data_IF_170765629605
#
_entry.id   IF_170765629605
#
_cell.length_a   1.000
_cell.length_b   1.000
_cell.length_c   1.000
_cell.angle_alpha   90.00
_cell.angle_beta   90.00
_cell.angle_gamma   90.00
#
_symmetry.space_group_name_H-M   'P 1'
#
loop_
_entity.id
_entity.type
_entity.pdbx_description
1 polymer ?
#
# COMPACT_ATOMS: atom_id res chain seq x y z
N UNK A 1 -39.21 58.24 12.99
CA UNK A 1 -39.61 56.53 12.84
C UNK A 1 -39.51 56.19 11.25
N UNK A 2 -38.28 55.52 11.34
CA UNK A 2 -38.11 55.25 9.96
C UNK A 2 -37.85 53.35 9.96
N UNK A 3 -38.61 52.94 9.21
CA UNK A 3 -37.91 51.06 9.48
C UNK A 3 -37.61 50.94 8.08
N UNK A 4 -36.50 50.73 8.18
CA UNK A 4 -35.55 49.73 7.31
C UNK A 4 -36.02 48.67 6.93
N UNK A 5 -35.99 48.72 6.04
CA UNK A 5 -36.59 46.92 4.89
C UNK A 5 -35.06 46.53 4.48
N UNK A 6 -34.80 46.40 5.69
CA UNK A 6 -34.02 44.18 5.07
C UNK A 6 -34.83 43.37 4.68
N UNK A 7 -34.66 43.62 3.00
CA UNK A 7 -35.63 42.28 2.84
C UNK A 7 -33.66 41.37 2.30
N UNK A 8 -33.71 40.56 3.41
CA UNK A 8 -32.63 39.35 2.91
C UNK A 8 -33.21 38.74 2.08
N UNK A 9 -32.98 38.73 0.61
CA UNK A 9 -33.18 38.24 -0.11
C UNK A 9 -31.85 36.85 -0.48
N UNK A 10 -32.94 35.50 0.38
CA UNK A 10 -31.80 34.14 0.14
C UNK A 10 -31.83 33.64 -1.44
N UNK A 11 -30.76 33.76 -1.63
CA UNK A 11 -30.63 33.43 -3.31
C UNK A 11 -29.87 32.32 -3.25
N UNK A 12 -30.82 31.53 -4.03
CA UNK A 12 -30.43 29.76 -4.22
C UNK A 12 -29.75 29.97 -5.47
N UNK A 13 -28.44 28.92 -5.49
CA UNK A 13 -27.58 28.82 -6.16
C UNK A 13 -28.02 28.83 -8.12
N UNK A 14 -29.46 27.83 -7.67
CA UNK A 14 -30.04 28.26 -9.13
C UNK A 14 -30.22 29.31 -10.28
N UNK A 15 -31.43 30.37 -8.93
CA UNK A 15 -31.42 31.84 -9.54
C UNK A 15 -29.74 33.03 -10.02
N UNK A 16 -28.78 32.64 -8.94
CA UNK A 16 -27.61 33.39 -9.65
C UNK A 16 -26.99 32.37 -10.98
N UNK A 17 -27.13 31.39 -11.17
CA UNK A 17 -26.77 30.85 -12.45
C UNK A 17 -27.79 31.96 -13.52
N UNK A 18 -28.94 31.47 -13.45
CA UNK A 18 -29.18 32.34 -13.85
C UNK A 18 -29.95 33.59 -14.48
N UNK A 19 -29.29 34.22 -13.48
CA UNK A 19 -29.28 35.85 -13.75
C UNK A 19 -27.97 35.88 -13.79
N UNK A 20 -26.45 35.46 -14.06
CA UNK A 20 -25.23 35.28 -14.75
C UNK A 20 -25.43 35.14 -16.08
N UNK A 21 -26.07 33.88 -16.69
CA UNK A 21 -26.73 33.63 -17.92
C UNK A 21 -27.15 34.84 -18.25
N UNK A 22 -28.15 35.44 -17.92
CA UNK A 22 -29.14 36.35 -18.45
C UNK A 22 -28.02 38.01 -18.51
N UNK A 23 -27.36 38.22 -17.87
CA UNK A 23 -26.48 39.38 -17.44
C UNK A 23 -25.19 39.06 -19.25
N UNK A 24 -24.91 37.87 -18.46
CA UNK A 24 -23.82 37.53 -20.06
C UNK A 24 -24.55 37.78 -21.47
N UNK A 25 -25.43 37.21 -21.62
CA UNK A 25 -26.68 37.73 -22.83
C UNK A 25 -26.84 39.08 -23.22
N UNK A 26 -26.94 39.89 -22.21
CA UNK A 26 -27.40 41.06 -22.45
C UNK A 26 -26.12 42.18 -22.58
N UNK A 27 -24.58 41.93 -21.96
CA UNK A 27 -23.21 41.97 -22.41
C UNK A 27 -23.07 41.44 -23.38
N UNK A 28 -23.14 40.22 -24.20
CA UNK A 28 -22.76 39.87 -25.37
C UNK A 28 -21.41 38.98 -25.00
N UNK A 29 -21.32 38.99 -23.45
CA UNK A 29 -19.98 38.08 -23.39
C UNK A 29 -19.87 36.49 -23.09
N UNK A 30 -19.14 36.27 -23.46
CA UNK A 30 -18.63 34.60 -23.76
C UNK A 30 -18.74 34.17 -22.18
N UNK A 31 -18.86 33.41 -21.15
CA UNK A 31 -18.96 32.87 -19.80
C UNK A 31 -17.46 32.09 -20.52
N UNK A 32 -16.91 31.83 -19.07
CA UNK A 32 -16.27 30.99 -19.52
C UNK A 32 -16.72 29.00 -19.10
N UNK A 33 -15.59 28.42 -19.61
CA UNK A 33 -15.74 27.07 -19.70
C UNK A 33 -15.65 26.73 -18.35
N UNK A 34 -16.49 25.94 -17.24
CA UNK A 34 -16.21 25.29 -15.98
C UNK A 34 -16.55 23.63 -16.28
N UNK A 35 -15.70 23.28 -15.41
CA UNK A 35 -15.45 21.88 -15.86
C UNK A 35 -14.50 21.23 -14.91
N UNK A 36 -14.67 20.07 -14.24
CA UNK A 36 -13.14 19.11 -13.56
C UNK A 36 -12.70 18.53 -15.23
N UNK A 37 -11.69 18.37 -14.60
CA UNK A 37 -10.41 17.72 -15.84
C UNK A 37 -11.10 16.32 -16.12
N UNK A 38 -11.58 15.55 -15.34
CA UNK A 38 -12.81 13.88 -15.84
C UNK A 38 -13.91 14.99 -16.71
N UNK A 39 -14.76 15.85 -16.70
CA UNK A 39 -15.27 16.47 -17.25
C UNK A 39 -15.13 16.82 -18.92
N UNK A 40 -13.60 17.60 -18.62
CA UNK A 40 -13.52 18.00 -19.87
C UNK A 40 -12.59 16.65 -20.58
N UNK A 41 -12.21 15.81 -20.19
CA UNK A 41 -11.42 14.66 -20.82
C UNK A 41 -13.02 13.81 -21.19
N UNK A 42 -13.85 13.62 -20.49
CA UNK A 42 -14.75 12.98 -21.43
C UNK A 42 -15.64 13.89 -22.22
N UNK A 43 -15.32 15.23 -22.52
CA UNK A 43 -15.98 15.98 -23.68
C UNK A 43 -14.93 16.00 -24.77
N UNK A 44 -13.90 15.62 -24.86
CA UNK A 44 -12.87 15.49 -25.63
C UNK A 44 -12.97 14.32 -26.65
N UNK A 45 -13.07 13.14 -25.12
CA UNK A 45 -13.02 11.53 -25.94
C UNK A 45 -14.49 10.79 -26.74
N UNK A 46 -15.68 11.19 -25.45
CA UNK A 46 -16.79 10.45 -25.33
C UNK A 46 -16.66 9.20 -25.11
N UNK A 47 -16.26 8.63 -24.28
CA UNK A 47 -16.38 6.90 -23.84
C UNK A 47 -17.15 6.46 -24.59
N UNK A 48 -17.68 5.45 -25.08
CA UNK A 48 -18.72 4.06 -24.90
C UNK A 48 -18.81 3.33 -24.02
N UNK A 49 -17.44 3.50 -23.29
CA UNK A 49 -17.23 2.91 -22.30
C UNK A 49 -18.03 2.99 -20.96
N UNK A 50 -18.64 1.90 -20.43
CA UNK A 50 -18.86 2.02 -18.91
C UNK A 50 -17.41 2.55 -17.92
N UNK A 51 -17.60 3.92 -17.43
CA UNK A 51 -16.57 4.33 -16.44
C UNK A 51 -17.16 3.79 -14.98
N UNK A 52 -15.21 2.81 -14.16
CA UNK A 52 -15.79 2.69 -13.45
C UNK A 52 -14.65 3.14 -12.54
N UNK A 53 -15.28 3.21 -11.05
CA UNK A 53 -15.06 4.27 -10.13
C UNK A 53 -15.33 3.52 -8.72
N UNK A 54 -14.50 4.06 -7.83
CA UNK A 54 -15.26 3.82 -5.85
C UNK A 54 -16.06 4.86 -5.88
N UNK A 55 -17.04 5.20 -5.35
CA UNK A 55 -17.78 6.09 -4.79
C UNK A 55 -17.71 6.15 -3.60
N UNK A 56 -18.13 6.71 -2.48
CA UNK A 56 -18.11 6.83 -1.40
C UNK A 56 -19.13 5.98 -0.44
N UNK A 57 -18.50 5.86 0.13
CA UNK A 57 -19.37 5.05 1.54
C UNK A 57 -20.99 4.49 1.27
N UNK A 58 -20.69 2.98 0.91
CA UNK A 58 -22.07 2.86 0.68
C UNK A 58 -22.90 2.41 -0.88
N UNK A 59 -21.45 3.44 -1.32
CA UNK A 59 -21.77 3.18 -3.33
C UNK A 59 -21.08 1.63 -4.21
N UNK A 60 -21.37 2.13 -5.26
CA UNK A 60 -20.84 0.90 -5.73
C UNK A 60 -18.91 1.36 -5.93
N UNK A 61 -18.46 0.31 -5.92
CA UNK A 61 -16.94 0.05 -5.54
C UNK A 61 -16.66 -0.85 -6.80
N UNK A 62 -17.00 0.10 -8.31
CA UNK A 62 -16.60 -0.71 -9.20
C UNK A 62 -15.26 -1.04 -9.59
N UNK A 63 -14.34 -0.22 -9.38
CA UNK A 63 -13.12 -0.38 -9.91
C UNK A 63 -12.59 -1.19 -8.61
N UNK A 64 -13.14 -1.39 -7.59
CA UNK A 64 -12.40 -2.30 -6.71
C UNK A 64 -12.50 -3.99 -7.16
N UNK A 65 -13.85 -3.70 -7.62
CA UNK A 65 -14.73 -5.15 -7.97
C UNK A 65 -13.72 -5.64 -9.15
N UNK A 66 -13.94 -4.67 -10.65
CA UNK A 66 -13.30 -5.11 -11.41
C UNK A 66 -11.95 -5.54 -10.89
N UNK A 67 -10.70 -5.32 -10.49
CA UNK A 67 -9.61 -5.62 -10.29
C UNK A 67 -9.67 -6.66 -8.65
N UNK A 68 -10.55 -6.96 -8.57
CA UNK A 68 -10.62 -7.97 -7.93
C UNK A 68 -11.09 -9.37 -8.46
N UNK A 69 -11.51 -9.17 -9.27
CA UNK A 69 -12.44 -10.36 -10.65
C UNK A 69 -10.87 -10.76 -11.51
N UNK A 70 -10.05 -10.10 -11.73
CA UNK A 70 -8.78 -10.23 -12.41
C UNK A 70 -7.90 -10.93 -11.81
N UNK A 71 -7.93 -10.64 -10.09
CA UNK A 71 -7.14 -11.34 -9.41
C UNK A 71 -7.55 -12.19 -8.97
N UNK A 72 -8.81 -13.07 -8.79
CA UNK A 72 -9.57 -14.60 -8.25
C UNK A 72 -9.56 -15.05 -9.71
N UNK A 73 -10.07 -14.38 -10.89
CA UNK A 73 -9.76 -15.19 -11.78
C UNK A 73 -7.99 -15.67 -12.37
N UNK A 74 -7.43 -15.01 -12.02
CA UNK A 74 -5.87 -15.22 -11.53
C UNK A 74 -5.50 -16.41 -10.87
N UNK A 75 -5.95 -16.71 -9.84
CA UNK A 75 -6.30 -17.57 -8.53
C UNK A 75 -6.92 -18.87 -9.09
N UNK A 76 -7.49 -18.77 -9.62
CA UNK A 76 -8.08 -19.69 -10.51
C UNK A 76 -7.34 -20.28 -11.38
N UNK A 77 -6.41 -19.99 -11.91
CA UNK A 77 -5.26 -20.56 -12.51
C UNK A 77 -4.27 -21.09 -11.95
N UNK A 78 -3.92 -22.34 -12.13
CA UNK A 78 -2.63 -23.69 -11.50
C UNK A 78 -1.77 -22.87 -11.22
N UNK A 79 -0.89 -22.17 -13.02
CA UNK A 79 0.05 -21.61 -12.69
C UNK A 79 0.05 -20.28 -11.68
N UNK A 80 -0.40 -19.57 -12.29
CA UNK A 80 0.12 -18.03 -11.45
C UNK A 80 -0.44 -18.62 -9.80
N UNK A 81 -1.53 -19.45 -9.93
CA UNK A 81 -1.64 -19.35 -8.10
C UNK A 81 0.21 -20.48 -7.31
N UNK A 82 0.52 -21.40 -8.38
CA UNK A 82 1.71 -21.25 -8.01
C UNK A 82 2.90 -20.51 -7.43
N UNK A 83 2.93 -19.41 -8.94
CA UNK A 83 4.07 -18.41 -9.01
C UNK A 83 3.52 -17.57 -7.82
N UNK A 84 2.23 -17.24 -7.29
CA UNK A 84 2.25 -16.64 -5.71
C UNK A 84 2.72 -17.68 -4.92
N UNK A 85 2.66 -18.22 -4.35
CA UNK A 85 2.50 -19.70 -4.17
C UNK A 85 4.41 -19.67 -3.48
N UNK A 86 4.88 -19.43 -4.91
CA UNK A 86 6.46 -19.26 -4.70
C UNK A 86 7.18 -18.42 -4.23
N UNK A 87 6.78 -16.80 -4.99
CA UNK A 87 6.65 -15.67 -4.47
C UNK A 87 6.71 -15.47 -2.69
N UNK A 88 5.10 -15.61 -1.73
CA UNK A 88 5.12 -15.25 -0.58
C UNK A 88 5.89 -16.29 0.17
N UNK A 89 6.05 -17.39 -0.17
CA UNK A 89 6.92 -18.34 0.62
C UNK A 89 8.45 -18.01 0.31
N UNK A 90 8.97 -17.75 -0.96
CA UNK A 90 10.19 -16.72 -1.16
C UNK A 90 10.13 -15.46 -0.04
N UNK A 91 9.32 -14.95 -0.14
CA UNK A 91 9.10 -13.16 0.67
C UNK A 91 9.14 -13.90 2.28
N UNK A 92 8.92 -14.85 2.91
CA UNK A 92 8.95 -15.48 4.53
C UNK A 92 10.07 -16.27 4.80
N UNK A 93 10.67 -16.62 3.82
CA UNK A 93 12.08 -17.08 3.67
C UNK A 93 13.22 -16.23 3.37
N UNK A 94 12.86 -14.88 2.48
CA UNK A 94 14.06 -14.10 2.58
C UNK A 94 14.81 -13.48 3.51
N UNK A 95 16.20 -13.99 3.64
CA UNK A 95 17.37 -13.04 4.82
C UNK A 95 17.41 -12.00 4.53
N UNK A 96 16.60 -11.22 5.22
CA UNK A 96 16.92 -9.77 5.39
C UNK A 96 18.66 -8.92 4.88
N UNK A 97 19.70 -10.28 5.17
CA UNK A 97 20.55 -9.89 4.94
C UNK A 97 21.26 -9.75 3.43
N UNK A 98 20.55 -10.27 2.83
CA UNK A 98 20.79 -9.92 1.35
C UNK A 98 20.20 -8.61 0.38
N UNK A 99 18.85 -8.29 1.23
CA UNK A 99 18.47 -6.89 0.54
C UNK A 99 19.60 -5.63 0.85
N UNK A 100 20.44 -6.20 2.40
CA UNK A 100 21.15 -4.92 2.64
C UNK A 100 22.46 -4.93 2.19
N UNK A 101 23.03 -6.32 1.30
CA UNK A 101 24.00 -6.32 1.00
C UNK A 101 23.67 -5.69 -0.80
N UNK A 102 22.47 -5.19 -1.31
CA UNK A 102 22.30 -4.73 -2.37
C UNK A 102 22.06 -2.59 -1.96
N UNK A 103 22.36 -2.93 -0.86
CA UNK A 103 22.40 -1.05 -0.75
C UNK A 103 23.73 -0.59 -0.30
N UNK A 104 24.85 -0.79 -0.93
CA UNK A 104 26.03 -0.26 -0.99
C UNK A 104 26.57 1.26 -1.18
N UNK A 105 25.82 2.24 -1.38
CA UNK A 105 24.97 3.44 -2.02
C UNK A 105 24.34 4.20 -0.84
N UNK A 106 23.92 3.46 0.28
CA UNK A 106 23.08 4.06 1.56
C UNK A 106 24.28 4.44 2.78
N UNK A 107 23.84 5.36 3.71
CA UNK A 107 24.72 5.40 4.74
C UNK A 107 24.56 4.41 6.19
N UNK A 108 25.16 3.70 6.72
CA UNK A 108 24.66 2.99 8.06
C UNK A 108 23.31 3.66 8.86
N UNK A 109 23.02 4.45 8.93
CA UNK A 109 22.25 4.72 9.99
C UNK A 109 20.70 5.13 8.83
N UNK A 110 20.78 5.28 7.47
CA UNK A 110 19.82 5.32 6.45
C UNK A 110 19.60 3.73 6.29
N UNK A 111 20.43 2.81 6.43
CA UNK A 111 19.84 1.16 6.59
C UNK A 111 19.88 0.60 7.91
N UNK A 112 19.77 1.82 9.07
CA UNK A 112 19.67 0.98 10.31
C UNK A 112 17.99 1.78 10.15
N UNK A 113 17.57 2.81 9.77
CA UNK A 113 16.47 3.28 9.81
C UNK A 113 15.38 2.74 8.54
N UNK A 114 15.83 2.18 7.81
CA UNK A 114 14.89 0.93 6.69
C UNK A 114 14.59 -0.22 7.06
N UNK A 115 15.78 -0.97 8.02
CA UNK A 115 16.03 -2.38 8.88
C UNK A 115 14.57 -1.84 9.77
N UNK A 116 14.43 -0.83 10.98
CA UNK A 116 13.31 -0.52 11.60
C UNK A 116 12.23 -0.03 11.20
N UNK A 117 11.67 0.03 9.42
CA UNK A 117 10.73 0.61 9.15
C UNK A 117 10.31 -0.67 8.53
N UNK A 118 10.99 -1.66 8.18
CA UNK A 118 10.36 -3.04 7.56
C UNK A 118 9.03 -3.27 9.00
N UNK A 119 8.03 -4.14 8.01
CA UNK A 119 7.09 -4.97 8.78
C UNK A 119 7.61 -6.07 9.19
N UNK A 120 7.37 -5.78 10.77
CA UNK A 120 8.40 -6.82 11.59
C UNK A 120 7.18 -7.92 11.75
N UNK A 121 6.56 -8.72 10.71
CA UNK A 121 5.48 -9.39 10.97
C UNK A 121 6.00 -11.01 10.58
N UNK A 122 5.49 -12.15 11.77
CA UNK A 122 6.33 -13.32 11.55
C UNK A 122 5.47 -14.27 10.41
N UNK A 123 6.09 -15.42 10.10
CA UNK A 123 5.14 -16.28 9.40
C UNK A 123 3.60 -16.79 10.01
N UNK A 124 4.03 -16.55 11.16
CA UNK A 124 2.52 -16.52 12.07
C UNK A 124 1.17 -15.93 12.15
N UNK A 125 1.88 -14.01 11.70
CA UNK A 125 1.48 -13.58 11.79
C UNK A 125 1.33 -12.24 12.42
N UNK A 126 2.17 -12.41 13.46
CA UNK A 126 2.41 -11.25 14.61
C UNK A 126 3.29 -10.29 14.57
N UNK A 127 3.09 -9.15 14.70
CA UNK A 127 3.60 -8.33 14.51
C UNK A 127 4.73 -7.99 15.81
N UNK A 128 5.88 -8.53 15.83
CA UNK A 128 6.67 -8.55 16.67
C UNK A 128 8.06 -7.13 16.50
N UNK A 129 8.63 -6.88 17.84
CA UNK A 129 8.85 -5.48 18.13
C UNK A 129 10.81 -5.73 17.87
N UNK A 130 10.79 -6.87 17.95
CA UNK A 130 12.31 -7.26 17.03
C UNK A 130 12.74 -7.93 16.03
N UNK A 131 13.96 -7.99 15.33
CA UNK A 131 14.41 -9.75 14.92
C UNK A 131 15.14 -10.57 15.49
N UNK A 132 15.26 -10.32 16.44
CA UNK A 132 15.42 -11.68 17.28
C UNK A 132 14.13 -12.16 17.76
N UNK A 133 13.06 -11.48 17.97
CA UNK A 133 11.56 -12.44 18.56
C UNK A 133 10.97 -12.65 16.75
N UNK A 134 11.05 -11.93 16.04
CA UNK A 134 10.56 -12.72 14.59
C UNK A 134 11.59 -13.72 14.33
N UNK A 135 12.68 -14.32 14.63
CA UNK A 135 13.43 -15.46 13.97
C UNK A 135 13.20 -16.44 15.07
N UNK A 136 12.39 -15.65 16.82
CA UNK A 136 11.79 -16.94 17.40
C UNK A 136 10.86 -17.64 16.62
N UNK A 137 9.81 -16.55 16.65
CA UNK A 137 8.11 -16.10 16.41
C UNK A 137 8.22 -17.61 14.99
N UNK A 138 8.99 -17.07 14.22
CA UNK A 138 9.11 -18.17 12.94
C UNK A 138 9.50 -19.47 13.14
N UNK A 139 10.90 -19.97 13.98
CA UNK A 139 10.78 -20.84 14.53
C UNK A 139 9.87 -21.72 14.87
N UNK A 140 9.23 -20.94 16.02
CA UNK A 140 7.87 -21.87 17.04
C UNK A 140 6.81 -22.01 16.01
N UNK A 141 6.33 -20.98 14.60
CA UNK A 141 5.82 -21.54 13.87
C UNK A 141 5.94 -22.99 13.21
N UNK A 142 6.60 -22.44 12.30
CA UNK A 142 7.79 -23.80 11.45
C UNK A 142 7.73 -24.88 12.43
N UNK A 143 8.12 -25.25 13.36
CA UNK A 143 7.70 -26.13 14.42
C UNK A 143 6.72 -26.81 14.80
N UNK A 144 5.88 -26.22 14.16
CA UNK A 144 4.10 -26.27 15.22
C UNK A 144 3.94 -26.37 16.84
N UNK A 145 5.03 -25.41 17.15
CA UNK A 145 4.66 -25.32 18.52
C UNK A 145 3.94 -23.64 18.90
N UNK A 146 2.56 -24.20 19.67
CA UNK A 146 1.73 -23.19 20.00
C UNK A 146 1.91 -22.24 21.17
N UNK A 147 2.02 -20.92 20.53
CA UNK A 147 2.53 -19.84 21.60
C UNK A 147 1.77 -18.96 21.74
N UNK A 148 1.77 -18.31 22.73
CA UNK A 148 0.85 -16.78 22.72
C UNK A 148 2.25 -15.73 22.55
N UNK A 149 2.35 -14.65 22.09
CA UNK A 149 3.45 -13.56 22.36
C UNK A 149 2.46 -12.48 22.73
N UNK A 150 3.35 -11.56 23.69
CA UNK A 150 2.75 -10.96 24.48
C UNK A 150 1.46 -10.79 25.04
N UNK A 151 1.76 -11.94 25.97
CA UNK A 151 0.08 -12.31 26.59
C UNK A 151 0.36 -11.68 27.66
N UNK A 152 -0.77 -10.96 28.22
CA UNK A 152 -0.64 -10.45 29.44
C UNK A 152 -0.61 -10.99 31.04
N UNK A 153 0.15 -11.00 31.89
CA UNK A 153 0.49 -11.60 33.11
C UNK A 153 0.36 -10.54 34.46
N UNK A 154 -0.38 -10.58 35.48
CA UNK A 154 -0.83 -9.66 36.40
C UNK A 154 0.78 -10.14 37.33
N UNK A 155 1.93 -8.89 37.60
CA UNK A 155 2.99 -9.05 38.23
C UNK A 155 2.62 -7.93 39.44
N UNK A 156 2.17 -8.25 40.56
CA UNK A 156 1.79 -6.85 42.02
C UNK A 156 0.98 -6.27 41.23
N UNK A 157 0.87 -5.28 40.96
CA UNK A 157 0.14 -4.23 39.83
C UNK A 157 0.55 -3.53 38.67
N UNK A 158 1.18 -4.20 38.12
CA UNK A 158 1.93 -3.75 36.75
C UNK A 158 1.22 -4.88 35.93
N UNK A 159 0.54 -4.67 34.16
CA UNK A 159 0.78 -5.47 33.77
C UNK A 159 1.98 -5.44 32.75
N UNK A 160 2.32 -7.01 33.11
CA UNK A 160 3.40 -7.30 32.32
C UNK A 160 2.98 -7.87 31.09
N UNK A 161 3.88 -8.46 30.25
CA UNK A 161 4.01 -9.07 29.33
C UNK A 161 4.99 -9.60 28.29
N UNK A 162 5.20 -10.96 29.19
CA UNK A 162 6.57 -11.50 28.10
C UNK A 162 6.24 -11.69 26.77
N UNK A 163 7.47 -11.72 25.87
CA UNK A 163 7.64 -12.03 24.73
C UNK A 163 6.80 -12.51 24.22
N UNK A 164 6.98 -13.99 24.48
CA UNK A 164 6.76 -15.64 24.13
C UNK A 164 6.15 -16.48 25.95
N UNK A 165 4.94 -16.86 25.44
CA UNK A 165 4.59 -17.85 26.57
C UNK A 165 3.99 -19.04 25.84
N UNK A 166 4.92 -20.40 26.00
CA UNK A 166 4.22 -21.76 25.54
C UNK A 166 3.99 -22.18 26.85
N UNK A 167 2.64 -22.99 26.69
CA UNK A 167 1.87 -23.60 27.67
C UNK A 167 2.51 -24.90 27.29
N UNK A 168 2.69 -25.52 28.33
CA UNK A 168 2.62 -27.00 28.94
C UNK A 168 1.55 -27.69 29.39
N UNK A 169 1.00 -26.92 30.10
CA UNK A 169 -0.33 -27.20 31.10
C UNK A 169 -1.19 -26.09 30.68
N UNK A 170 -2.64 -25.68 31.54
CA UNK A 170 -3.39 -24.47 31.60
C UNK A 170 -2.41 -23.83 32.67
N UNK A 171 -1.47 -24.36 33.48
CA UNK A 171 -0.70 -23.28 34.73
C UNK A 171 0.69 -23.53 34.74
N UNK A 172 1.40 -24.24 33.60
CA UNK A 172 2.66 -24.45 33.72
C UNK A 172 3.28 -24.52 32.10
N UNK A 173 4.09 -23.85 31.44
CA UNK A 173 5.01 -23.68 30.66
C UNK A 173 6.32 -23.03 30.63
N UNK A 174 6.69 -22.62 29.32
CA UNK A 174 7.62 -21.97 29.05
C UNK A 174 7.92 -20.38 28.67
N UNK A 175 8.45 -19.18 29.54
CA UNK A 175 8.40 -17.91 29.06
C UNK A 175 9.53 -17.72 28.32
N UNK A 176 9.86 -17.42 26.98
CA UNK A 176 10.99 -17.00 26.23
C UNK A 176 11.01 -15.12 26.40
N UNK A 177 12.12 -14.61 26.39
CA UNK A 177 12.38 -13.00 26.76
C UNK A 177 13.50 -13.38 25.94
N UNK A 178 13.48 -12.02 25.59
CA UNK A 178 14.27 -11.36 23.96
C UNK A 178 14.86 -10.31 24.91
N UNK A 179 16.41 -10.35 25.41
CA UNK A 179 16.74 -8.96 25.96
C UNK A 179 17.39 -8.12 24.85
N UNK A 180 16.64 -7.17 23.83
CA UNK A 180 17.28 -6.93 22.83
C UNK A 180 18.11 -5.35 23.51
N UNK A 181 17.88 -4.98 24.36
CA UNK A 181 18.99 -3.54 25.35
C UNK A 181 19.94 -4.37 26.25
N UNK A 182 20.16 -5.48 26.55
CA UNK A 182 21.06 -6.15 27.24
C UNK A 182 22.43 -5.00 27.24
N UNK A 183 22.89 -4.60 28.41
CA UNK A 183 24.17 -3.23 29.22
C UNK A 183 24.11 -2.44 29.07
N UNK A 184 22.09 -1.93 29.43
CA UNK A 184 21.98 -0.88 29.69
C UNK A 184 21.69 -0.65 30.94
N UNK A 185 22.09 0.18 32.12
CA UNK A 185 21.36 0.03 33.58
C UNK A 185 20.16 -0.35 34.04
N UNK A 186 19.34 0.59 33.47
CA UNK A 186 18.22 1.00 34.07
C UNK A 186 17.31 -0.57 33.00
N UNK A 187 18.00 -0.59 32.55
CA UNK A 187 17.32 -2.37 31.34
C UNK A 187 17.46 -3.29 32.11
N UNK A 188 19.01 -3.44 32.66
CA UNK A 188 19.39 -4.52 33.05
C UNK A 188 18.75 -4.93 34.58
N UNK A 189 18.10 -3.89 35.59
CA UNK A 189 17.71 -4.30 36.50
C UNK A 189 16.24 -3.90 36.39
N UNK A 190 15.67 -3.99 35.42
CA UNK A 190 14.26 -4.61 35.18
C UNK A 190 14.25 -5.94 34.35
N UNK A 191 15.41 -6.17 33.64
CA UNK A 191 15.73 -7.64 33.17
C UNK A 191 15.67 -8.47 34.53
N UNK A 192 16.46 -7.97 35.52
CA UNK A 192 16.83 -8.79 36.57
C UNK A 192 15.56 -8.78 37.84
N UNK A 193 14.19 -7.81 37.63
CA UNK A 193 13.68 -8.17 38.43
C UNK A 193 12.92 -9.29 37.76
N UNK A 194 12.34 -9.52 36.81
CA UNK A 194 12.34 -10.31 35.43
C UNK A 194 12.41 -12.01 35.78
N UNK A 195 14.06 -11.74 36.16
CA UNK A 195 14.58 -13.07 36.01
C UNK A 195 13.90 -13.69 37.41
N UNK A 196 14.13 -12.70 38.80
CA UNK A 196 13.64 -13.24 39.89
C UNK A 196 12.33 -13.23 39.92
N UNK A 197 11.61 -12.80 39.01
CA UNK A 197 9.87 -13.06 38.88
C UNK A 197 9.38 -14.38 38.74
N UNK A 198 9.88 -15.33 37.49
CA UNK A 198 9.97 -16.16 36.72
C UNK A 198 10.86 -17.43 37.16
N UNK A 199 11.97 -17.36 38.26
CA UNK A 199 12.42 -17.99 38.99
C UNK A 199 11.51 -18.27 40.34
N UNK A 200 10.63 -17.46 40.93
CA UNK A 200 9.51 -17.68 41.84
C UNK A 200 8.78 -18.34 41.20
N UNK A 201 8.41 -18.89 40.10
CA UNK A 201 7.48 -19.72 40.18
C UNK A 201 7.69 -21.29 39.35
N UNK A 202 7.70 -21.74 40.20
CA UNK A 202 8.39 -23.66 40.11
C UNK A 202 8.17 -24.31 38.66
N UNK A 203 6.25 -23.73 38.48
CA UNK A 203 6.08 -24.60 37.38
C UNK A 203 6.05 -23.76 36.12
N UNK A 204 6.93 -22.59 36.02
CA UNK A 204 7.66 -21.79 34.85
C UNK A 204 9.44 -22.02 34.54
N UNK A 205 9.51 -22.19 33.50
CA UNK A 205 10.76 -21.90 32.81
C UNK A 205 10.97 -20.72 32.34
N UNK A 206 11.83 -19.93 32.42
CA UNK A 206 12.42 -18.82 31.74
C UNK A 206 13.30 -19.40 30.38
N UNK A 207 13.84 -18.85 29.83
CA UNK A 207 14.30 -18.95 28.85
C UNK A 207 15.01 -17.28 27.85
N UNK A 208 16.13 -17.09 28.05
CA UNK A 208 16.90 -16.07 27.94
C UNK A 208 17.76 -15.58 26.72
N UNK A 209 16.84 -14.79 25.36
CA UNK A 209 18.13 -14.66 24.46
C UNK A 209 18.76 -13.03 24.45
N UNK A 210 19.43 -12.75 23.97
CA UNK A 210 19.82 -11.29 23.59
C UNK A 210 20.27 -11.29 21.99
N UNK A 211 21.03 -9.82 21.42
CA UNK A 211 21.54 -9.99 20.47
C UNK A 211 22.86 -10.26 20.60
N UNK A 212 23.40 -10.86 21.73
CA UNK A 212 25.30 -11.53 21.86
C UNK A 212 25.08 -12.72 21.03
N UNK A 213 23.64 -13.64 20.91
CA UNK A 213 23.55 -15.14 20.41
C UNK A 213 23.72 -14.99 18.79
N UNK A 214 23.23 -13.91 18.30
CA UNK A 214 23.50 -13.74 16.91
C UNK A 214 25.13 -13.77 16.36
N UNK A 215 25.74 -13.29 17.51
CA UNK A 215 27.25 -13.31 17.39
C UNK A 215 28.02 -14.68 16.88
N UNK A 216 27.28 -15.95 16.88
CA UNK A 216 28.11 -17.04 17.31
C UNK A 216 27.27 -17.99 15.65
N UNK A 217 27.68 -17.94 15.12
CA UNK A 217 27.16 -18.45 13.15
C UNK A 217 25.64 -17.59 12.63
N UNK A 218 25.48 -16.69 13.24
CA UNK A 218 24.36 -15.46 12.74
C UNK A 218 23.13 -16.70 13.32
N UNK A 219 22.16 -16.45 12.02
CA UNK A 219 20.63 -17.44 12.65
C UNK A 219 20.65 -18.30 12.96
N UNK A 220 21.79 -19.27 11.99
CA UNK A 220 21.74 -20.77 11.92
C UNK A 220 21.98 -21.26 13.40
N UNK A 221 23.02 -20.35 14.37
CA UNK A 221 24.09 -20.45 15.30
C UNK A 221 22.68 -20.03 16.75
N UNK A 222 22.24 -19.02 15.88
CA UNK A 222 20.75 -18.73 17.07
C UNK A 222 19.47 -19.52 17.04
N UNK A 223 19.38 -20.21 15.97
CA UNK A 223 18.24 -21.58 16.09
C UNK A 223 18.69 -22.24 16.69
N UNK A 224 19.85 -23.13 16.74
CA UNK A 224 20.20 -23.99 17.02
C UNK A 224 20.58 -24.01 18.62
N UNK A 225 20.78 -22.87 19.15
CA UNK A 225 20.53 -22.58 20.66
C UNK A 225 19.21 -22.69 21.18
N UNK A 226 18.52 -21.60 20.08
CA UNK A 226 16.79 -22.18 20.31
C UNK A 226 16.03 -23.28 20.32
N UNK A 227 16.15 -24.28 19.24
CA UNK A 227 16.36 -25.38 19.51
C UNK A 227 16.49 -26.30 20.51
N UNK A 228 17.98 -26.34 21.29
CA UNK A 228 18.70 -26.86 22.37
C UNK A 228 17.82 -26.48 23.93
N UNK A 229 17.55 -25.06 23.58
CA UNK A 229 16.87 -24.73 24.90
C UNK A 229 15.80 -25.24 25.13
N UNK A 230 14.28 -25.36 23.91
CA UNK A 230 13.47 -25.97 23.88
C UNK A 230 13.05 -27.25 23.89
N UNK A 231 14.41 -27.99 23.24
CA UNK A 231 14.31 -29.55 23.70
C UNK A 231 14.60 -30.05 25.56
N UNK A 232 15.52 -29.13 25.67
CA UNK A 232 16.20 -29.05 27.34
C UNK A 232 14.18 -28.81 28.26
N UNK A 233 13.68 -28.66 27.74
CA UNK A 233 12.43 -28.32 28.05
C UNK A 233 11.01 -29.53 27.62
N UNK A 234 11.86 -30.41 27.40
CA UNK A 234 10.98 -31.36 27.14
C UNK A 234 9.84 -30.69 25.39
N UNK A 235 10.17 -30.32 24.92
CA UNK A 235 9.05 -29.55 23.63
C UNK A 235 9.20 -30.58 22.42
N UNK A 236 8.48 -31.05 21.91
CA UNK A 236 8.37 -31.90 20.59
C UNK A 236 8.69 -31.39 19.21
N UNK A 237 9.33 -31.20 18.31
CA UNK A 237 8.93 -30.35 17.10
C UNK A 237 8.59 -31.01 16.12
N UNK A 238 7.45 -30.60 15.18
CA UNK A 238 7.01 -30.91 14.39
C UNK A 238 7.77 -30.43 13.37
N UNK A 239 8.43 -30.31 12.27
CA UNK A 239 8.89 -29.22 11.38
C UNK A 239 7.76 -29.17 10.31
N UNK A 240 6.99 -28.25 10.14
CA UNK A 240 6.01 -28.29 8.88
C UNK A 240 6.45 -28.26 7.63
N UNK A 241 5.85 -28.90 6.71
CA UNK A 241 5.88 -29.05 5.28
C UNK A 241 6.11 -27.46 4.76
N UNK A 242 6.37 -27.06 3.61
CA UNK A 242 6.09 -26.08 3.03
C UNK A 242 4.20 -25.99 2.20
N UNK A 243 4.02 -27.34 2.31
CA UNK A 243 2.86 -27.26 2.04
C UNK A 243 1.22 -26.76 3.30
N UNK A 244 2.06 -27.18 4.41
CA UNK A 244 1.43 -26.63 6.18
C UNK A 244 1.51 -25.51 6.16
N UNK A 245 2.87 -24.83 5.74
CA UNK A 245 2.86 -23.40 6.37
C UNK A 245 1.99 -23.17 4.80
N UNK A 246 2.17 -23.23 3.52
CA UNK A 246 0.95 -22.23 2.56
C UNK A 246 -0.22 -22.55 3.37
N UNK A 247 -0.92 -23.40 3.53
CA UNK A 247 -1.91 -24.26 4.16
C UNK A 247 -2.89 -22.92 4.95
N UNK A 248 -1.72 -22.54 6.16
CA UNK A 248 -1.58 -21.87 7.48
C UNK A 248 -1.79 -20.48 6.82
N UNK A 249 -0.66 -19.66 6.10
CA UNK A 249 -0.86 -18.40 5.76
C UNK A 249 -1.80 -18.15 4.43
N UNK A 250 -1.91 -19.03 3.45
CA UNK A 250 -2.46 -18.26 2.48
C UNK A 250 -3.29 -17.33 2.04
N UNK A 251 -4.57 -17.60 3.44
CA UNK A 251 -5.23 -16.30 2.89
C UNK A 251 -4.99 -14.98 3.17
N UNK A 252 -4.17 -14.76 4.14
CA UNK A 252 -3.52 -13.45 4.30
C UNK A 252 -2.45 -13.53 3.36
N UNK A 253 -1.33 -13.96 2.66
CA UNK A 253 -0.44 -14.24 1.63
C UNK A 253 -1.46 -13.48 0.70
N UNK A 254 -2.29 -14.34 0.11
CA UNK A 254 -2.96 -13.82 -1.17
C UNK A 254 -3.66 -11.83 -0.85
N UNK A 255 -3.99 -11.90 0.35
CA UNK A 255 -4.54 -10.92 0.84
C UNK A 255 -3.62 -9.59 0.58
N UNK A 256 -2.58 -9.76 1.21
CA UNK A 256 -1.42 -8.74 1.49
C UNK A 256 -0.80 -8.95 -0.35
N UNK A 257 -0.42 -9.73 -1.43
CA UNK A 257 -0.16 -9.91 -2.66
C UNK A 257 -1.33 -9.43 -3.43
N UNK A 258 -2.34 -9.09 -3.45
CA UNK A 258 -3.51 -8.94 -3.94
C UNK A 258 -3.72 -7.11 -3.40
N UNK A 259 -3.48 -6.94 -2.00
CA UNK A 259 -3.09 -5.41 -2.09
C UNK A 259 -2.18 -4.56 -2.60
N UNK A 260 -0.78 -5.09 -2.63
CA UNK A 260 0.19 -4.77 -3.01
C UNK A 260 -0.02 -4.79 -4.75
N UNK A 261 -0.32 -5.58 -5.03
CA UNK A 261 -0.20 -5.40 -6.62
C UNK A 261 -1.29 -4.22 -7.48
N UNK A 262 -2.80 -4.58 -6.52
CA UNK A 262 -3.49 -3.39 -6.88
C UNK A 262 -3.13 -1.87 -6.55
N UNK A 263 -2.36 -1.37 -5.63
CA UNK A 263 -1.41 -0.44 -5.29
C UNK A 263 -0.86 -0.04 -6.69
N UNK A 264 0.37 -1.02 -6.89
CA UNK A 264 1.45 -1.18 -7.69
C UNK A 264 0.53 -0.96 -9.45
N UNK A 265 -0.71 -1.46 -9.74
CA UNK A 265 -1.08 -1.48 -11.19
C UNK A 265 -1.54 -0.12 -11.04
N UNK A 266 -2.36 0.37 -9.72
CA UNK A 266 -2.72 1.86 -9.70
C UNK A 266 -1.75 2.81 -10.24
N UNK A 267 -0.52 2.79 -9.55
CA UNK A 267 0.54 3.67 -10.03
C UNK A 267 0.92 3.27 -11.41
N UNK A 268 0.93 2.45 -11.88
CA UNK A 268 1.12 2.59 -13.29
C UNK A 268 0.27 3.09 -14.71
N UNK A 269 -0.92 2.96 -13.47
CA UNK A 269 -2.11 3.61 -14.89
C UNK A 269 -1.67 5.04 -14.27
N UNK A 270 -1.57 6.10 -12.76
CA UNK A 270 -1.35 6.88 -12.95
C UNK A 270 -0.14 7.99 -13.32
N UNK A 271 0.53 7.05 -13.83
CA UNK A 271 2.07 7.68 -14.35
C UNK A 271 1.87 7.11 -16.14
N UNK A 272 0.31 6.69 -16.53
CA UNK A 272 0.35 6.10 -18.13
C UNK A 272 1.19 5.24 -18.49
N UNK A 273 1.93 4.38 -17.75
CA UNK A 273 2.18 3.61 -18.44
C UNK A 273 1.63 2.20 -19.03
N UNK A 274 2.05 2.06 -20.54
CA UNK A 274 1.66 0.68 -21.16
C UNK A 274 2.03 -0.35 -20.30
N UNK A 275 1.42 -2.04 -20.97
CA UNK A 275 2.73 -3.05 -20.23
C UNK A 275 3.49 -2.96 -20.97
N UNK A 276 3.94 -2.36 -22.39
CA UNK A 276 4.97 -2.40 -22.85
C UNK A 276 6.14 -1.74 -22.12
N UNK A 277 6.02 -0.40 -21.63
CA UNK A 277 7.12 0.79 -20.93
C UNK A 277 6.82 0.10 -19.62
N UNK A 278 6.23 -0.66 -18.87
CA UNK A 278 6.00 -0.93 -17.46
C UNK A 278 7.31 -2.48 -17.69
N UNK A 279 7.19 -3.25 -19.11
CA UNK A 279 8.42 -4.41 -19.45
C UNK A 279 9.31 -3.77 -19.44
N UNK A 280 9.83 -2.87 -20.56
CA UNK A 280 11.32 -2.20 -20.60
C UNK A 280 11.43 -1.21 -19.34
N UNK A 281 10.75 -0.83 -17.95
CA UNK A 281 11.06 -0.44 -17.11
C UNK A 281 11.70 -1.31 -15.98
N UNK A 282 11.12 -2.74 -16.65
CA UNK A 282 11.56 -3.70 -15.31
C UNK A 282 12.40 -4.18 -16.10
N UNK A 283 12.71 -4.59 -17.47
CA UNK A 283 14.46 -4.62 -18.06
C UNK A 283 15.67 -4.47 -17.77
N UNK A 284 15.85 -2.89 -17.74
CA UNK A 284 16.18 -1.88 -17.30
C UNK A 284 16.32 -1.64 -15.77
N UNK A 285 15.45 -2.18 -14.88
CA UNK A 285 15.77 -2.29 -13.51
C UNK A 285 16.76 -3.45 -13.20
N UNK A 286 17.54 -3.19 -12.16
CA UNK A 286 17.70 -4.46 -11.03
C UNK A 286 17.29 -4.64 -10.19
N UNK A 287 16.44 -6.07 -9.88
CA UNK A 287 15.94 -6.13 -8.58
C UNK A 287 17.01 -6.44 -7.19
N UNK A 288 16.51 -6.07 -6.14
CA UNK A 288 17.50 -5.89 -5.44
C UNK A 288 17.15 -7.05 -4.49
N UNK A 289 16.23 -8.54 -4.72
CA UNK A 289 16.25 -9.39 -4.56
C UNK A 289 15.32 -10.91 -5.55
N UNK A 290 15.40 -11.96 -5.42
CA UNK A 290 14.54 -12.87 -6.08
C UNK A 290 13.28 -12.48 -5.83
N UNK A 291 12.50 -12.03 -4.68
CA UNK A 291 11.64 -12.12 -4.17
C UNK A 291 10.98 -10.70 -5.70
N UNK A 292 11.55 -9.46 -4.97
CA UNK A 292 11.22 -8.58 -5.75
C UNK A 292 11.23 -8.68 -7.25
N UNK A 293 12.18 -9.38 -8.07
CA UNK A 293 11.91 -9.97 -9.41
C UNK A 293 10.48 -10.58 -9.67
N UNK A 294 10.10 -11.79 -8.63
CA UNK A 294 9.20 -12.60 -9.07
C UNK A 294 7.40 -11.75 -8.93
N UNK A 295 7.81 -10.86 -8.21
CA UNK A 295 6.79 -9.65 -8.12
C UNK A 295 6.32 -8.85 -9.32
N UNK A 296 7.63 -8.53 -9.78
CA UNK A 296 7.44 -7.94 -10.63
C UNK A 296 7.18 -8.57 -12.16
N UNK A 297 7.81 -9.63 -12.14
CA UNK A 297 7.23 -10.59 -12.99
C UNK A 297 5.36 -10.81 -13.00
N UNK A 298 5.14 -11.04 -11.96
CA UNK A 298 3.57 -11.51 -11.77
C UNK A 298 3.07 -10.49 -11.95
N UNK A 299 2.80 -9.05 -11.44
CA UNK A 299 1.88 -8.18 -11.45
C UNK A 299 2.05 -7.14 -12.63
N UNK A 300 3.41 -7.54 -13.90
CA UNK A 300 3.10 -7.11 -15.23
C UNK A 300 2.02 -7.97 -16.41
N UNK A 301 2.28 -9.63 -15.34
CA UNK A 301 1.13 -10.32 -16.31
C UNK A 301 -0.67 -9.56 -15.86
N UNK A 302 -0.54 -9.28 -14.44
CA UNK A 302 -1.75 -8.78 -13.91
C UNK A 302 -2.08 -7.61 -14.55
N UNK A 303 -1.29 -6.93 -14.72
CA UNK A 303 -1.80 -5.72 -15.44
C UNK A 303 -1.96 -5.81 -16.29
N UNK A 304 -1.75 -6.03 -17.97
CA UNK A 304 -1.77 -6.18 -18.94
C UNK A 304 -3.42 -7.53 -18.87
N UNK A 305 -3.29 -7.83 -17.92
CA UNK A 305 -4.84 -8.99 -17.94
C UNK A 305 -5.95 -7.81 -17.62
N UNK A 306 -5.48 -6.94 -16.43
CA UNK A 306 -6.64 -5.72 -15.82
C UNK A 306 -6.94 -4.82 -17.48
N UNK A 307 -5.93 -4.52 -17.75
CA UNK A 307 -6.48 -3.74 -19.39
C UNK A 307 -6.80 -4.55 -19.84
N UNK A 308 -6.91 -5.97 -20.64
CA UNK A 308 -7.46 -6.74 -21.65
C UNK A 308 -8.98 -7.10 -21.30
N UNK A 309 -9.20 -6.95 -19.24
CA UNK A 309 -10.52 -6.62 -19.00
C UNK A 309 -11.37 -5.46 -19.30
N UNK A 310 -11.15 -4.87 -18.87
CA UNK A 310 -11.72 -3.70 -19.46
C UNK A 310 -11.85 -3.46 -21.13
N UNK A 311 -10.78 -3.65 -21.70
CA UNK A 311 -11.21 -4.29 -23.29
C UNK A 311 -12.36 -4.84 -23.74
N UNK A 312 -12.26 -5.73 -22.68
CA UNK A 312 -13.77 -7.63 -22.89
C UNK A 312 -14.38 -7.24 -22.42
N UNK A 313 -14.84 -6.19 -21.39
CA UNK A 313 -16.10 -5.99 -20.79
C UNK A 313 -16.86 -4.63 -21.35
N UNK A 314 -16.19 -3.53 -22.23
CA UNK A 314 -16.34 -2.71 -22.49
C UNK A 314 -16.53 -1.49 -21.64
N UNK A 315 -15.72 -1.48 -20.35
CA UNK A 315 -15.49 -0.74 -19.16
C UNK A 315 -14.11 -0.14 -19.47
N UNK A 316 -13.99 1.25 -18.83
CA UNK A 316 -12.68 1.90 -18.23
C UNK A 316 -12.50 2.53 -17.06
N UNK A 317 -11.34 3.43 -16.68
CA UNK A 317 -11.18 3.65 -15.20
C UNK A 317 -10.91 4.83 -15.57
N UNK A 318 -11.46 5.88 -14.36
CA UNK A 318 -10.65 7.38 -14.76
C UNK A 318 -9.61 7.70 -15.29
N UNK A 319 -8.51 7.20 -15.24
CA UNK A 319 -6.84 7.36 -15.51
C UNK A 319 -7.21 7.34 -16.57
N UNK A 320 -7.45 5.81 -17.62
CA UNK A 320 -7.39 5.66 -18.75
C UNK A 320 -8.02 6.70 -19.77
N UNK A 321 -9.13 7.37 -19.43
CA UNK A 321 -10.20 8.61 -19.85
C UNK A 321 -9.32 9.62 -19.34
N UNK A 322 -8.29 9.62 -18.84
CA UNK A 322 -7.70 11.17 -18.90
C UNK A 322 -6.37 10.69 -19.71
N UNK A 323 -5.35 9.62 -19.34
CA UNK A 323 -4.60 9.04 -20.82
C UNK A 323 -5.18 9.66 -22.14
N UNK A 324 -6.36 8.64 -22.05
CA UNK A 324 -7.24 9.11 -24.11
C UNK A 324 -7.33 10.43 -24.15
N UNK A 325 -7.86 10.72 -23.08
CA UNK A 325 -8.18 12.51 -23.62
C UNK A 325 -6.42 13.44 -23.75
N UNK A 326 -5.60 13.20 -23.27
CA UNK A 326 -4.17 13.92 -22.90
C UNK A 326 -3.33 13.26 -24.58
N UNK A 327 -3.53 11.88 -24.97
CA UNK A 327 -3.05 11.50 -25.96
C UNK A 327 -4.02 12.11 -27.46
N UNK A 328 -5.21 12.17 -27.31
CA UNK A 328 -6.36 12.68 -28.73
C UNK A 328 -6.42 13.97 -28.39
N UNK A 329 -5.64 14.94 -27.93
CA UNK A 329 -5.56 16.45 -27.54
C UNK A 329 -3.82 16.49 -28.39
N UNK A 330 -2.92 15.54 -27.89
CA UNK A 330 -1.56 15.63 -28.22
C UNK A 330 -1.52 15.42 -29.87
N UNK A 331 -2.60 14.50 -30.33
CA UNK A 331 -2.65 13.66 -31.84
C UNK A 331 -3.42 14.75 -32.57
N UNK A 332 -3.57 16.08 -32.24
CA UNK A 332 -4.56 17.05 -32.85
C UNK A 332 -6.12 17.20 -32.47
N UNK A 333 -6.97 16.66 -31.81
CA UNK A 333 -8.49 16.28 -31.30
C UNK A 333 -8.53 17.49 -29.99
N UNK A 334 -8.71 19.07 -30.52
CA UNK A 334 -8.77 20.18 -29.82
C UNK A 334 -10.46 20.50 -29.34
N UNK A 335 -11.11 19.94 -30.15
CA UNK A 335 -12.38 20.31 -29.53
C UNK A 335 -13.16 19.26 -28.58
N UNK A 336 -14.04 20.08 -27.94
CA UNK A 336 -14.51 19.37 -27.05
C UNK A 336 -15.96 19.82 -27.08
N UNK A 337 -17.19 18.76 -26.41
CA UNK A 337 -18.29 18.89 -26.43
C UNK A 337 -19.29 18.60 -25.51
N UNK A 338 -20.28 19.34 -25.15
CA UNK A 338 -20.68 19.05 -23.87
C UNK A 338 -22.40 19.46 -24.07
N UNK A 339 -23.23 18.99 -23.21
CA UNK A 339 -24.91 19.72 -23.45
C UNK A 339 -25.20 20.70 -22.91
N UNK A 340 -23.95 21.35 -22.26
CA UNK A 340 -24.10 22.95 -21.62
C UNK A 340 -23.13 23.67 -23.15
N UNK A 341 -22.76 23.05 -23.96
CA UNK A 341 -21.92 23.92 -24.90
C UNK A 341 -20.73 22.55 -25.67
N UNK A 342 -20.06 23.59 -26.85
CA UNK A 342 -18.93 23.28 -27.24
C UNK A 342 -17.91 24.48 -26.85
N UNK A 343 -16.49 23.67 -27.17
CA UNK A 343 -14.97 24.67 -27.65
C UNK A 343 -14.26 24.11 -28.09
N UNK A 344 -13.28 24.62 -28.59
CA UNK A 344 -12.20 24.14 -29.32
C UNK A 344 -11.18 25.06 -28.54
N UNK A 345 -9.88 23.65 -27.98
CA UNK A 345 -8.70 24.17 -26.88
C UNK A 345 -8.15 25.01 -27.64
N UNK A 346 -7.66 25.20 -29.01
CA UNK A 346 -6.71 26.26 -29.49
C UNK A 346 -7.36 27.18 -29.82
N UNK A 347 -8.58 28.16 -29.22
CA UNK A 347 -9.11 29.14 -28.46
C UNK A 347 -9.56 29.95 -27.59
N UNK A 348 -8.45 29.01 -26.79
CA UNK A 348 -8.45 29.02 -25.43
C UNK A 348 -7.54 30.55 -24.79
N UNK A 349 -7.91 31.33 -24.09
CA UNK A 349 -6.60 32.39 -23.62
C UNK A 349 -6.07 31.92 -22.73
N UNK A 350 -6.84 31.63 -21.38
CA UNK A 350 -6.56 31.35 -20.53
C UNK A 350 -7.27 30.44 -19.61
N UNK A 351 -6.91 29.06 -18.92
CA UNK A 351 -6.78 28.00 -17.93
C UNK A 351 -7.02 28.53 -16.41
N UNK A 352 -7.72 28.75 -15.77
CA UNK A 352 -7.69 28.57 -14.68
C UNK A 352 -7.65 27.12 -14.03
N UNK A 353 -6.63 26.45 -13.21
CA UNK A 353 -6.84 25.44 -12.39
C UNK A 353 -7.26 25.88 -10.49
N UNK A 354 -8.50 25.26 -10.31
CA UNK A 354 -8.54 25.63 -8.98
C UNK A 354 -8.13 24.37 -8.14
N UNK A 355 -8.11 24.33 -6.73
CA UNK A 355 -7.67 23.01 -5.47
C UNK A 355 -6.42 22.42 -6.48
N UNK A 356 -5.25 23.28 -6.54
CA UNK A 356 -4.15 23.07 -6.65
C UNK A 356 -3.72 21.56 -6.41
N UNK A 357 -3.96 21.99 -4.96
CA UNK A 357 -3.34 20.75 -3.83
C UNK A 357 -3.42 19.08 -4.01
N UNK A 358 -4.70 18.82 -5.26
CA UNK A 358 -5.33 17.77 -5.65
C UNK A 358 -4.57 16.99 -7.01
N UNK A 359 -3.72 18.21 -7.47
CA UNK A 359 -3.54 17.96 -9.23
C UNK A 359 -2.37 16.82 -9.31
N UNK A 360 -2.42 16.10 -10.10
CA UNK A 360 -2.14 14.56 -10.55
C UNK A 360 -0.90 14.73 -11.78
N UNK A 361 -0.20 13.89 -11.95
CA UNK A 361 0.29 13.80 -13.00
C UNK A 361 -0.56 13.39 -14.28
N UNK A 362 -1.10 13.04 -14.30
CA UNK A 362 -2.74 12.87 -15.53
C UNK A 362 -2.90 14.25 -15.92
N UNK A 363 -3.25 14.88 -15.06
CA UNK A 363 -4.10 16.41 -15.08
C UNK A 363 -2.67 17.24 -15.47
N UNK A 364 -1.81 17.10 -15.19
CA UNK A 364 -0.57 17.58 -15.72
C UNK A 364 -0.41 17.40 -17.67
N UNK A 365 -0.12 16.03 -17.78
CA UNK A 365 -0.08 15.76 -18.48
C UNK A 365 -1.59 16.41 -20.23
N UNK A 366 -2.46 16.53 -19.43
CA UNK A 366 -3.62 16.82 -20.29
C UNK A 366 -3.85 18.51 -20.63
N UNK A 367 -2.77 19.36 -19.22
CA UNK A 367 -2.53 20.84 -19.74
C UNK A 367 -1.21 20.80 -20.18
N UNK A 368 -0.10 19.65 -20.56
CA UNK A 368 0.70 19.74 -21.53
C UNK A 368 0.54 19.66 -22.75
N UNK A 369 -0.63 18.65 -23.06
CA UNK A 369 -1.63 18.65 -24.55
C UNK A 369 -1.97 19.32 -24.88
N UNK A 370 -2.61 20.23 -24.10
CA UNK A 370 -3.12 21.48 -24.60
C UNK A 370 -2.37 22.54 -24.69
N UNK A 371 -1.17 23.05 -23.95
CA UNK A 371 -0.46 24.21 -24.50
C UNK A 371 0.60 23.61 -25.86
N UNK A 372 0.55 21.93 -25.86
CA UNK A 372 1.53 21.85 -27.20
C UNK A 372 0.94 22.66 -28.48
N UNK A 373 -0.85 22.16 -28.45
CA UNK A 373 -1.69 22.59 -29.96
C UNK A 373 -1.51 24.07 -29.54
N UNK A 374 -1.65 24.62 -28.42
CA UNK A 374 -1.92 26.37 -28.07
C UNK A 374 -0.91 26.60 -27.30
N UNK A 375 0.51 27.21 -27.98
CA UNK A 375 1.64 27.69 -27.31
C UNK A 375 1.62 28.71 -26.60
N UNK A 376 -0.05 29.42 -26.68
CA UNK A 376 -0.14 30.97 -26.14
C UNK A 376 -1.03 31.08 -25.27
N UNK A 377 -1.63 29.59 -25.05
CA UNK A 377 -2.44 29.84 -23.29
C UNK A 377 -1.78 30.20 -22.67
N UNK A 378 -2.50 30.81 -21.65
CA UNK A 378 -1.59 31.58 -20.08
C UNK A 378 -2.47 30.54 -19.30
N UNK A 379 -1.56 29.90 -17.95
CA UNK A 379 -1.55 29.05 -17.36
C UNK A 379 -2.04 30.10 -16.04
N UNK A 380 -3.33 29.44 -14.99
CA UNK A 380 -3.04 30.63 -13.68
C UNK A 380 -3.39 28.81 -12.87
N UNK A 381 -2.61 28.78 -11.54
CA UNK A 381 -2.94 28.16 -10.77
C UNK A 381 -3.44 28.40 -9.62
N UNK A 382 -4.32 28.11 -8.72
CA UNK A 382 -4.88 28.81 -7.29
C UNK A 382 -4.24 27.89 -6.31
N UNK A 383 -3.43 28.50 -5.61
CA UNK A 383 -2.81 27.44 -3.96
C UNK A 383 -3.25 28.55 -3.07
N UNK A 384 -4.26 27.96 -2.55
CA UNK A 384 -4.90 27.90 -1.04
C UNK A 384 -3.39 27.96 0.01
N UNK A 385 -2.51 29.17 0.14
CA UNK A 385 -1.96 29.39 1.24
C UNK A 385 -1.97 29.45 2.79
N UNK A 386 -2.69 28.46 3.25
CA UNK A 386 -3.11 28.56 4.68
C UNK A 386 -2.02 29.36 5.40
N UNK A 387 -2.75 30.42 5.84
CA UNK A 387 -1.86 31.30 7.16
C UNK A 387 -2.19 30.43 8.20
N UNK A 388 -0.92 29.83 8.39
CA UNK A 388 -1.41 29.33 10.18
C UNK A 388 -0.81 30.68 11.16
#
# INVERSE_FOLDING_TARGET
>A
MGKEFKQDVEWTGEMEAEAVDAVAKTLQVALPYVMTFHALAYAIVHPEESLLYNGAEGESQGLSKAFQQVIDDFLQDAEFKGRIRELMLAHFREDWDRIVAGRYDQTKEELLKYRRSLPRESIGGDYVKSYGEKVIADFLFEHDIAYKYERNHWWGEVNYRPDFTIFKTPKSGVIIEYFGLAGDPDYDEMSSDKRRYWRSKPDWDLIEFSPADFRINGVEGFIDQLRGALREQGLVFNRLSEDEIWLRVRDRAIDRFTNAAVGFVGRCRKQSLSPQDLGSLIDAYKPLSPVESMFLDLVHDLYAAYLDRLVSTGEEDFDGLLQRAASAVSSGRTRFERKTGSGDLRKICYVFVDEFQDFSDLFYRLLQSIRKENPGVQLFVLVMTGRQ
#
